data_IF_128487264707
#
_entry.id   IF_128487264707
#
_cell.length_a   1.000
_cell.length_b   1.000
_cell.length_c   1.000
_cell.angle_alpha   90.00
_cell.angle_beta   90.00
_cell.angle_gamma   90.00
#
_symmetry.space_group_name_H-M   'P 1'
#
loop_
_entity.id
_entity.type
_entity.pdbx_description
1 polymer ?
#
# COMPACT_ATOMS: atom_id res chain seq x y z
N UNK A 1 -46.15 -42.70 54.62
CA UNK A 1 -45.48 -41.88 55.87
C UNK A 1 -44.70 -40.94 55.54
N UNK A 2 -44.85 -39.80 55.60
CA UNK A 2 -44.48 -38.24 56.66
C UNK A 2 -43.22 -38.80 56.54
N UNK A 3 -42.07 -38.05 56.80
CA UNK A 3 -42.03 -36.43 56.89
C UNK A 3 -40.74 -35.75 56.40
N UNK A 4 -41.21 -34.26 56.56
CA UNK A 4 -39.71 -33.36 56.31
C UNK A 4 -38.43 -33.66 55.71
N UNK A 5 -38.34 -32.40 55.27
CA UNK A 5 -37.15 -31.37 54.85
C UNK A 5 -36.52 -30.76 55.88
N UNK A 6 -34.92 -30.74 56.14
CA UNK A 6 -34.73 -29.32 56.26
C UNK A 6 -33.78 -28.83 55.13
N UNK A 7 -33.93 -27.86 54.48
CA UNK A 7 -33.14 -26.91 53.87
C UNK A 7 -31.69 -26.31 55.24
N UNK A 8 -30.68 -26.39 54.91
CA UNK A 8 -30.33 -24.54 54.34
C UNK A 8 -29.17 -24.16 53.66
N UNK A 9 -29.36 -22.82 54.10
CA UNK A 9 -28.35 -22.03 53.30
C UNK A 9 -27.74 -21.78 51.71
N UNK A 10 -27.85 -20.72 51.35
CA UNK A 10 -27.33 -19.97 50.81
C UNK A 10 -25.54 -19.89 51.08
N UNK A 11 -25.10 -20.40 50.04
CA UNK A 11 -23.57 -19.81 49.69
C UNK A 11 -23.82 -19.03 48.17
N UNK A 12 -23.98 -18.01 48.17
CA UNK A 12 -23.33 -16.52 47.03
C UNK A 12 -21.66 -17.01 46.68
N UNK A 13 -21.80 -17.91 45.97
CA UNK A 13 -20.46 -17.89 45.16
C UNK A 13 -20.60 -16.65 43.92
N UNK A 14 -20.39 -15.78 43.72
CA UNK A 14 -20.31 -14.51 43.00
C UNK A 14 -18.77 -15.10 41.59
N UNK A 15 -19.20 -16.42 41.09
CA UNK A 15 -18.04 -15.77 40.51
C UNK A 15 -17.90 -15.37 39.37
N UNK A 16 -16.94 -14.22 39.50
CA UNK A 16 -16.44 -13.38 38.61
C UNK A 16 -16.36 -13.82 36.92
N UNK A 17 -17.15 -12.85 35.93
CA UNK A 17 -16.53 -13.66 34.67
C UNK A 17 -14.92 -12.29 34.90
N UNK A 18 -14.30 -13.39 35.35
CA UNK A 18 -12.80 -13.06 34.78
C UNK A 18 -12.90 -13.23 32.97
N UNK A 19 -13.52 -12.05 32.36
CA UNK A 19 -13.26 -11.85 30.93
C UNK A 19 -11.78 -12.32 30.71
N UNK A 20 -10.84 -13.39 30.00
CA UNK A 20 -10.34 -13.91 29.85
C UNK A 20 -10.15 -13.01 27.84
N UNK A 21 -9.48 -11.84 28.48
CA UNK A 21 -9.20 -11.19 27.14
C UNK A 21 -7.95 -11.93 26.57
N UNK A 22 -8.33 -12.80 25.60
CA UNK A 22 -7.49 -13.41 24.97
C UNK A 22 -6.75 -12.45 23.89
N UNK A 23 -5.57 -11.68 24.91
CA UNK A 23 -4.87 -11.24 24.14
C UNK A 23 -4.61 -12.31 23.05
N UNK A 24 -5.45 -11.47 21.45
CA UNK A 24 -4.72 -11.89 20.15
C UNK A 24 -2.95 -11.63 20.38
N UNK A 25 -2.26 -12.58 20.84
CA UNK A 25 -0.57 -13.39 20.81
C UNK A 25 -1.15 -12.81 19.21
N UNK A 26 -0.20 -12.19 18.49
CA UNK A 26 -0.70 -11.66 16.99
C UNK A 26 0.20 -12.70 16.07
N UNK A 27 -0.63 -13.69 15.38
CA UNK A 27 -0.40 -14.73 14.94
C UNK A 27 1.06 -14.52 14.13
N UNK A 28 2.03 -15.18 14.32
CA UNK A 28 3.12 -14.81 14.15
C UNK A 28 3.35 -15.23 12.46
N UNK A 29 3.57 -13.94 11.98
CA UNK A 29 3.09 -13.65 10.57
C UNK A 29 4.20 -14.66 9.93
N UNK A 30 3.54 -16.16 8.70
CA UNK A 30 4.73 -16.83 8.11
C UNK A 30 5.69 -15.71 7.65
N UNK A 31 6.87 -15.82 7.93
CA UNK A 31 7.48 -14.59 7.56
C UNK A 31 8.02 -15.10 5.72
N UNK A 32 7.69 -14.24 4.96
CA UNK A 32 7.72 -14.51 3.40
C UNK A 32 6.71 -14.42 2.65
N UNK A 33 5.13 -13.52 3.63
CA UNK A 33 3.94 -13.31 2.49
C UNK A 33 3.59 -12.34 3.06
N UNK A 34 3.18 -11.06 2.27
CA UNK A 34 2.92 -10.14 2.46
C UNK A 34 1.16 -10.35 2.72
N UNK A 35 0.35 -9.08 3.75
CA UNK A 35 -1.55 -9.57 3.50
C UNK A 35 -1.54 -8.76 2.75
N UNK A 36 -2.83 -9.39 2.33
CA UNK A 36 -3.65 -8.43 1.41
C UNK A 36 -4.03 -6.42 1.18
N UNK A 37 -3.82 -6.18 2.41
CA UNK A 37 -3.63 -4.82 2.86
C UNK A 37 -2.50 -4.68 2.67
N UNK A 38 -1.36 -4.99 2.79
CA UNK A 38 -0.10 -4.32 2.34
C UNK A 38 -0.20 -4.37 0.55
N UNK A 39 -0.49 -5.47 0.08
CA UNK A 39 -0.84 -5.32 -1.46
C UNK A 39 -1.29 -4.57 -2.14
N UNK A 40 -2.73 -3.84 -0.97
CA UNK A 40 -3.38 -3.51 -1.88
C UNK A 40 -2.43 -1.84 -1.67
N UNK A 41 -1.93 -1.66 -0.48
CA UNK A 41 -1.68 -0.51 -0.50
C UNK A 41 -0.58 0.00 -0.95
N UNK A 42 0.80 -1.17 -1.06
CA UNK A 42 1.38 -1.20 -2.60
C UNK A 42 0.94 -0.50 -3.99
N UNK A 43 -0.29 -1.10 -4.26
CA UNK A 43 -0.53 -0.82 -5.69
C UNK A 43 -1.49 0.47 -5.85
N UNK A 44 -1.72 0.83 -4.47
CA UNK A 44 -2.51 2.31 -4.38
C UNK A 44 -0.93 2.59 -4.66
N UNK A 45 -0.33 3.32 -3.71
CA UNK A 45 0.83 3.81 -3.75
C UNK A 45 1.87 3.76 -5.30
N UNK A 46 1.73 2.65 -6.19
CA UNK A 46 2.42 2.21 -7.52
C UNK A 46 1.13 3.03 -8.24
N UNK A 47 -0.11 2.84 -8.25
CA UNK A 47 -1.01 4.13 -9.06
C UNK A 47 -1.11 5.20 -8.60
N UNK A 48 -0.55 5.81 -7.58
CA UNK A 48 -0.40 7.62 -7.02
C UNK A 48 0.77 7.79 -8.09
N UNK A 49 2.08 6.69 -7.95
CA UNK A 49 3.49 7.75 -8.65
C UNK A 49 3.44 7.52 -10.28
N UNK A 50 2.58 6.51 -10.70
CA UNK A 50 2.05 6.35 -12.34
C UNK A 50 1.22 7.82 -12.59
N UNK A 51 -0.23 7.96 -12.05
CA UNK A 51 -0.79 8.95 -12.03
C UNK A 51 -0.14 10.30 -11.72
N UNK A 52 0.66 10.28 -10.99
CA UNK A 52 1.83 11.43 -11.16
C UNK A 52 2.47 11.81 -12.51
N UNK A 53 3.07 10.48 -12.73
CA UNK A 53 4.12 10.95 -13.88
C UNK A 53 3.37 11.10 -15.26
N UNK A 54 1.92 10.60 -15.43
CA UNK A 54 1.23 10.91 -16.60
C UNK A 54 0.97 12.62 -16.52
N UNK A 55 -0.16 13.24 -15.87
CA UNK A 55 -0.27 14.34 -15.67
C UNK A 55 0.93 15.22 -15.41
N UNK A 56 2.23 14.84 -15.05
CA UNK A 56 3.25 15.92 -15.31
C UNK A 56 3.87 16.25 -16.10
N UNK A 57 3.62 14.69 -17.30
CA UNK A 57 4.11 14.77 -18.65
C UNK A 57 3.78 15.57 -19.11
N UNK A 58 2.35 15.38 -18.91
CA UNK A 58 1.28 16.16 -19.97
C UNK A 58 1.42 17.79 -19.59
N UNK A 59 1.38 18.04 -18.30
CA UNK A 59 1.88 19.57 -18.19
C UNK A 59 3.46 19.97 -18.52
N UNK A 60 4.31 19.06 -19.14
CA UNK A 60 5.47 19.56 -19.61
C UNK A 60 5.66 19.18 -20.87
N UNK A 61 4.30 18.67 -21.63
CA UNK A 61 4.70 18.39 -23.11
C UNK A 61 4.93 19.77 -24.02
N UNK A 62 4.94 21.05 -23.34
CA UNK A 62 4.72 21.99 -24.47
C UNK A 62 6.32 22.56 -24.03
N UNK A 63 7.33 21.90 -22.51
CA UNK A 63 8.18 22.63 -22.35
C UNK A 63 9.55 22.10 -23.14
N UNK A 64 9.20 20.52 -23.69
CA UNK A 64 11.06 20.11 -24.11
C UNK A 64 10.11 19.24 -25.68
N UNK A 65 10.80 19.51 -26.47
CA UNK A 65 10.59 19.07 -27.88
C UNK A 65 10.42 17.34 -27.78
N UNK A 66 11.91 17.22 -27.14
CA UNK A 66 12.16 15.66 -27.04
C UNK A 66 11.16 15.02 -26.03
N UNK A 67 10.23 13.83 -25.89
CA UNK A 67 9.36 13.17 -25.40
C UNK A 67 9.80 12.69 -24.33
N UNK A 68 11.68 11.95 -24.28
CA UNK A 68 12.59 11.40 -23.13
C UNK A 68 12.67 12.38 -22.12
N UNK A 69 12.67 13.82 -22.73
CA UNK A 69 13.21 14.97 -21.36
C UNK A 69 11.85 15.66 -21.01
N UNK A 70 10.38 15.62 -21.35
CA UNK A 70 9.54 15.33 -20.86
C UNK A 70 9.27 14.48 -19.43
N UNK A 71 9.38 13.03 -19.82
CA UNK A 71 9.16 12.25 -19.20
C UNK A 71 10.53 11.96 -18.07
N UNK A 72 11.34 12.49 -17.58
CA UNK A 72 12.56 11.94 -17.16
C UNK A 72 12.36 13.66 -16.20
N UNK A 73 11.84 14.59 -16.44
CA UNK A 73 11.51 15.92 -15.93
C UNK A 73 10.24 15.43 -15.15
N UNK A 74 9.23 14.70 -15.66
CA UNK A 74 8.38 14.37 -14.98
C UNK A 74 8.38 13.64 -13.54
N UNK A 75 9.35 12.57 -13.90
CA UNK A 75 9.70 11.37 -12.83
C UNK A 75 10.26 12.32 -11.77
N UNK A 76 11.23 12.99 -11.84
CA UNK A 76 12.27 14.05 -11.14
C UNK A 76 10.66 14.61 -9.90
N UNK A 77 9.72 15.13 -10.50
CA UNK A 77 8.12 15.75 -9.65
C UNK A 77 7.76 14.75 -9.28
N UNK A 78 7.76 13.77 -9.72
CA UNK A 78 7.27 12.38 -8.98
C UNK A 78 7.82 11.55 -7.89
N UNK A 79 9.16 11.98 -7.67
CA UNK A 79 10.09 11.41 -6.98
C UNK A 79 9.54 11.01 -5.65
N UNK A 80 8.51 11.70 -5.14
CA UNK A 80 8.35 11.69 -3.68
C UNK A 80 7.05 10.52 -3.02
N UNK A 81 6.20 10.05 -4.77
CA UNK A 81 5.43 9.59 -4.63
C UNK A 81 6.61 7.94 -4.67
N UNK A 82 7.59 7.73 -5.39
CA UNK A 82 7.94 6.72 -4.79
C UNK A 82 8.70 6.37 -4.28
N UNK A 83 9.13 7.35 -3.56
CA UNK A 83 9.66 7.13 -1.90
C UNK A 83 8.77 7.01 -1.12
N UNK A 84 7.26 7.13 -1.01
CA UNK A 84 6.35 7.09 -0.25
C UNK A 84 6.02 5.08 0.22
N UNK A 85 6.10 4.66 -1.88
CA UNK A 85 6.32 3.00 -1.97
C UNK A 85 7.41 2.40 -1.51
N UNK A 86 8.88 3.17 -1.23
CA UNK A 86 9.58 3.00 -0.86
C UNK A 86 9.93 2.73 0.23
N UNK A 87 9.36 3.48 1.62
CA UNK A 87 8.67 4.15 2.23
C UNK A 87 8.09 2.36 3.17
N UNK A 88 6.65 2.76 2.14
CA UNK A 88 5.89 2.01 3.30
C UNK A 88 6.29 0.55 2.85
N UNK A 89 7.42 -0.14 2.14
CA UNK A 89 7.88 -1.42 1.75
C UNK A 89 8.72 -1.53 2.88
N UNK A 90 9.45 -0.80 3.36
CA UNK A 90 10.89 -0.95 4.63
C UNK A 90 9.36 -0.82 5.54
N UNK A 91 8.77 -0.24 5.86
CA UNK A 91 7.81 -0.24 7.27
C UNK A 91 7.46 -1.94 7.50
N UNK A 92 7.29 -2.22 6.64
CA UNK A 92 6.82 -3.76 6.60
C UNK A 92 7.79 -4.72 6.38
N UNK A 93 9.27 -4.35 6.56
CA UNK A 93 10.32 -5.10 6.34
C UNK A 93 10.51 -6.27 5.28
N UNK A 94 9.97 -5.54 3.75
CA UNK A 94 10.19 -6.09 2.76
C UNK A 94 11.90 -6.27 1.87
N UNK A 95 11.96 -7.23 1.85
CA UNK A 95 13.47 -7.61 1.24
C UNK A 95 13.86 -6.22 0.74
N UNK A 96 15.24 -5.64 0.81
CA UNK A 96 15.83 -4.94 -0.05
C UNK A 96 15.76 -5.19 -1.55
N UNK A 97 15.94 -6.53 -1.94
CA UNK A 97 16.41 -6.68 -3.26
C UNK A 97 14.77 -6.74 -3.60
N UNK A 98 14.27 -7.02 -3.08
CA UNK A 98 12.34 -7.16 -3.95
C UNK A 98 11.80 -5.71 -4.08
N UNK A 99 12.41 -4.58 -2.69
CA UNK A 99 12.00 -3.28 -2.94
C UNK A 99 12.32 -2.66 -4.14
N UNK A 100 13.59 -3.10 -4.66
CA UNK A 100 14.73 -2.44 -5.50
C UNK A 100 13.65 -3.15 -6.64
N UNK A 101 13.37 -4.65 -7.39
CA UNK A 101 13.09 -4.62 -8.22
C UNK A 101 11.54 -4.18 -8.57
N UNK A 102 10.90 -4.24 -7.69
CA UNK A 102 9.42 -3.42 -7.34
C UNK A 102 9.10 -1.92 -8.06
N UNK A 103 10.47 -1.03 -7.04
CA UNK A 103 10.77 0.00 -7.65
C UNK A 103 11.12 -0.17 -9.23
N UNK A 104 11.78 -0.62 -9.48
CA UNK A 104 12.54 -0.52 -10.81
C UNK A 104 11.14 -0.72 -12.16
N UNK A 105 10.92 -2.27 -11.48
CA UNK A 105 9.45 -2.47 -12.42
C UNK A 105 8.58 -1.44 -12.47
N UNK A 106 8.02 -0.78 -11.83
CA UNK A 106 6.82 -0.10 -11.43
C UNK A 106 7.38 1.11 -12.74
N UNK A 107 8.73 1.59 -12.25
CA UNK A 107 8.94 3.23 -13.01
C UNK A 107 9.75 2.54 -14.05
N UNK A 108 9.48 0.99 -14.55
CA UNK A 108 10.02 0.95 -16.25
C UNK A 108 8.31 0.99 -16.68
N UNK A 109 7.29 0.00 -15.95
CA UNK A 109 6.30 0.25 -16.32
C UNK A 109 5.24 2.00 -16.64
N UNK A 110 5.32 2.67 -15.71
CA UNK A 110 5.34 3.60 -16.01
C UNK A 110 5.60 4.62 -17.36
N UNK A 111 6.80 4.76 -17.14
CA UNK A 111 7.41 5.40 -18.63
C UNK A 111 6.73 4.32 -19.63
N UNK A 112 6.91 2.99 -19.92
CA UNK A 112 6.54 2.75 -21.27
C UNK A 112 4.79 3.39 -21.25
N UNK A 113 3.97 3.76 -20.53
CA UNK A 113 2.91 3.60 -20.11
C UNK A 113 3.16 5.87 -20.52
N UNK A 114 3.25 6.40 -20.29
CA UNK A 114 3.66 7.77 -20.00
C UNK A 114 4.27 8.80 -21.61
N UNK A 115 5.29 7.44 -22.22
CA UNK A 115 5.84 7.91 -23.56
C UNK A 115 4.86 8.23 -24.78
N UNK A 116 4.10 7.07 -24.52
CA UNK A 116 2.74 6.98 -25.76
C UNK A 116 1.66 8.39 -24.99
N UNK A 117 1.58 8.95 -24.25
CA UNK A 117 0.81 9.51 -23.83
C UNK A 117 0.99 11.28 -24.59
N UNK A 118 2.29 11.27 -23.90
CA UNK A 118 2.64 12.24 -24.41
C UNK A 118 3.28 12.62 -25.94
N UNK A 119 3.71 11.37 -26.61
CA UNK A 119 4.01 11.54 -28.08
C UNK A 119 2.24 12.24 -28.81
N UNK A 120 1.19 11.71 -27.86
CA UNK A 120 -0.13 11.89 -28.47
C UNK A 120 -0.44 13.70 -28.33
N UNK A 121 -0.03 13.45 -27.36
CA UNK A 121 -0.41 15.12 -26.82
C UNK A 121 0.51 16.23 -27.19
N UNK A 122 1.70 15.74 -27.51
CA UNK A 122 2.46 16.52 -28.64
C UNK A 122 1.57 16.15 -30.11
N UNK A 123 1.29 15.97 -30.79
CA UNK A 123 0.94 15.86 -32.17
C UNK A 123 -0.47 16.35 -31.92
N UNK A 124 -1.10 16.45 -31.06
CA UNK A 124 -2.27 17.57 -31.04
C UNK A 124 -2.32 18.56 -30.55
N UNK A 125 -0.64 19.17 -30.71
CA UNK A 125 -0.66 20.30 -30.46
C UNK A 125 0.11 20.79 -31.69
N UNK A 126 0.60 19.83 -32.55
CA UNK A 126 1.27 20.37 -33.98
C UNK A 126 0.14 20.62 -35.00
N UNK A 127 -0.34 21.98 -35.47
CA UNK A 127 -1.08 22.25 -36.43
C UNK A 127 -1.23 21.92 -37.78
#
# INVERSE_FOLDING_TARGET
MKKTFPLPLLMLLSLSPALTAVAVAGEGRPSGYLSEEEVSEYMKLQHQYQSCLVRRSGEMAGDYEDVRKVVDAAMQKCEGQLEQLRTAMNEHQVPAGFIEAFLHNTLRRAVKQAIPQVMMMKAEQQP
#
